data_IF_786558717074
#
_entry.id   IF_786558717074
#
_cell.length_a   1.000
_cell.length_b   1.000
_cell.length_c   1.000
_cell.angle_alpha   90.00
_cell.angle_beta   90.00
_cell.angle_gamma   90.00
#
_symmetry.space_group_name_H-M   'P 1'
#
loop_
_entity.id
_entity.type
_entity.pdbx_description
1 polymer ?
#
# COMPACT_ATOMS: atom_id res chain seq x y z
N UNK A 1 -52.89 21.36 -74.86
CA UNK A 1 -53.24 22.63 -73.45
C UNK A 1 -53.63 21.61 -72.46
N UNK A 2 -52.49 21.83 -71.70
CA UNK A 2 -52.08 22.74 -70.41
C UNK A 2 -53.43 21.96 -69.48
N UNK A 3 -53.12 21.77 -68.34
CA UNK A 3 -51.92 21.97 -67.21
C UNK A 3 -51.55 20.59 -65.85
N UNK A 4 -50.73 20.34 -65.44
CA UNK A 4 -50.78 19.29 -64.29
C UNK A 4 -51.10 20.55 -63.09
N UNK A 5 -51.57 20.05 -62.59
CA UNK A 5 -51.24 20.41 -60.57
C UNK A 5 -51.56 19.20 -59.64
N UNK A 6 -50.70 18.05 -59.49
CA UNK A 6 -50.45 17.47 -58.40
C UNK A 6 -50.43 17.98 -57.11
N UNK A 7 -51.57 18.07 -56.18
CA UNK A 7 -51.87 18.49 -55.11
C UNK A 7 -50.24 18.09 -53.85
N UNK A 8 -49.30 18.81 -53.72
CA UNK A 8 -48.41 18.67 -52.89
C UNK A 8 -48.50 18.24 -51.73
N UNK A 9 -48.68 16.99 -50.73
CA UNK A 9 -48.68 17.36 -49.23
C UNK A 9 -47.39 17.45 -48.55
N UNK A 10 -46.69 18.00 -47.90
CA UNK A 10 -46.03 18.36 -47.19
C UNK A 10 -45.90 17.19 -46.14
N UNK A 11 -45.13 16.29 -46.82
CA UNK A 11 -44.37 15.19 -45.35
C UNK A 11 -43.37 15.80 -44.95
N UNK A 12 -44.01 16.03 -43.63
CA UNK A 12 -42.68 16.23 -42.73
C UNK A 12 -41.56 15.74 -42.11
N UNK A 13 -40.31 16.11 -42.80
CA UNK A 13 -38.87 16.26 -41.99
C UNK A 13 -39.02 15.01 -41.46
N UNK A 14 -38.87 13.47 -42.10
CA UNK A 14 -37.60 12.80 -41.49
C UNK A 14 -36.30 13.51 -41.05
N UNK A 15 -35.87 13.67 -40.15
CA UNK A 15 -34.83 14.41 -39.54
C UNK A 15 -33.81 12.65 -39.28
N UNK A 16 -32.42 12.97 -39.79
CA UNK A 16 -31.33 11.87 -38.92
C UNK A 16 -32.08 11.11 -38.10
N UNK A 17 -32.39 9.63 -38.29
CA UNK A 17 -32.10 9.22 -37.24
C UNK A 17 -30.35 8.97 -36.71
N UNK A 18 -29.99 9.77 -36.14
CA UNK A 18 -29.00 9.82 -34.85
C UNK A 18 -29.47 10.29 -33.40
N UNK A 19 -28.59 9.85 -32.51
CA UNK A 19 -28.97 10.12 -30.77
C UNK A 19 -30.30 10.10 -30.41
N UNK A 20 -30.38 8.55 -29.94
CA UNK A 20 -31.10 7.91 -28.84
C UNK A 20 -30.88 6.99 -28.19
N UNK A 21 -29.08 5.95 -28.13
CA UNK A 21 -28.68 5.24 -27.43
C UNK A 21 -27.75 6.28 -26.40
N UNK A 22 -27.92 7.59 -26.18
CA UNK A 22 -26.43 7.63 -25.15
C UNK A 22 -27.25 8.67 -23.91
N UNK A 23 -28.64 8.45 -23.52
CA UNK A 23 -29.57 9.09 -22.53
C UNK A 23 -30.08 8.48 -21.71
N UNK A 24 -29.61 6.93 -21.31
CA UNK A 24 -29.82 6.32 -20.38
C UNK A 24 -28.65 5.25 -19.70
N UNK A 25 -27.58 5.63 -19.47
CA UNK A 25 -26.74 5.23 -18.55
C UNK A 25 -27.19 5.23 -17.30
N UNK A 26 -27.75 5.05 -16.12
CA UNK A 26 -28.06 5.34 -14.99
C UNK A 26 -27.01 5.22 -13.94
N UNK A 27 -25.95 5.42 -14.60
CA UNK A 27 -24.65 4.83 -14.17
C UNK A 27 -23.05 5.41 -14.06
N UNK A 28 -24.07 6.59 -14.85
CA UNK A 28 -22.80 7.88 -15.09
C UNK A 28 -22.12 8.22 -14.11
N UNK A 29 -22.99 8.49 -13.00
CA UNK A 29 -22.07 9.06 -11.94
C UNK A 29 -21.10 8.72 -11.30
N UNK A 30 -20.72 7.55 -11.70
CA UNK A 30 -19.96 6.31 -11.14
C UNK A 30 -18.38 6.22 -12.07
N UNK A 31 -18.62 7.36 -13.33
CA UNK A 31 -17.25 7.23 -14.26
C UNK A 31 -16.91 8.78 -13.67
N UNK A 32 -17.43 9.81 -12.88
CA UNK A 32 -16.35 10.92 -12.33
C UNK A 32 -15.13 10.44 -11.89
N UNK A 33 -14.03 10.71 -12.25
CA UNK A 33 -12.64 10.98 -12.37
C UNK A 33 -12.94 10.83 -10.56
N UNK A 34 -12.12 9.96 -9.52
CA UNK A 34 -12.36 10.71 -8.29
C UNK A 34 -11.35 11.14 -7.78
N UNK A 35 -11.80 12.41 -6.92
CA UNK A 35 -10.83 13.27 -6.63
C UNK A 35 -9.76 12.94 -6.11
N UNK A 36 -9.56 11.70 -5.78
CA UNK A 36 -8.80 10.89 -4.56
C UNK A 36 -7.88 10.25 -5.51
N UNK A 37 -6.74 9.95 -4.97
CA UNK A 37 -5.77 8.54 -5.29
C UNK A 37 -6.67 7.31 -4.94
N UNK A 38 -6.78 6.21 -5.36
CA UNK A 38 -7.39 5.07 -5.13
C UNK A 38 -6.21 4.29 -4.71
N UNK A 39 -6.34 3.23 -3.58
CA UNK A 39 -5.39 2.02 -3.21
C UNK A 39 -5.93 1.35 -4.38
N UNK A 40 -5.06 -0.19 -4.41
CA UNK A 40 -5.42 -0.88 -5.06
C UNK A 40 -6.71 -1.97 -4.73
N UNK A 41 -6.97 -1.95 -3.55
CA UNK A 41 -7.97 -2.36 -2.58
C UNK A 41 -9.23 -1.42 -2.71
N UNK A 42 -9.09 -0.49 -2.74
CA UNK A 42 -10.03 0.40 -2.99
C UNK A 42 -10.58 0.25 -4.66
N UNK A 43 -9.81 0.17 -5.40
CA UNK A 43 -10.02 0.28 -6.75
C UNK A 43 -11.03 -1.24 -6.71
N UNK A 44 -10.41 -2.61 -6.33
CA UNK A 44 -11.40 -3.54 -6.23
C UNK A 44 -12.42 -3.42 -6.03
N UNK A 45 -12.80 -2.83 -4.73
CA UNK A 45 -14.26 -2.67 -4.32
C UNK A 45 -15.20 -1.62 -5.15
N UNK A 46 -14.74 -0.62 -5.45
CA UNK A 46 -15.19 0.22 -6.29
C UNK A 46 -15.47 -0.85 -8.03
N UNK A 47 -15.07 -1.50 -8.29
CA UNK A 47 -15.19 -2.52 -9.40
C UNK A 47 -16.03 -3.59 -9.39
N UNK A 48 -15.89 -4.33 -7.97
CA UNK A 48 -16.93 -5.17 -7.92
C UNK A 48 -18.38 -4.64 -7.16
N UNK A 49 -18.51 -3.54 -6.45
CA UNK A 49 -19.71 -3.00 -6.71
C UNK A 49 -20.63 -2.27 -7.73
N UNK A 50 -19.62 -1.54 -8.78
CA UNK A 50 -20.29 -1.09 -10.39
C UNK A 50 -20.81 -2.04 -10.74
N UNK A 51 -20.32 -3.48 -10.89
CA UNK A 51 -21.09 -5.08 -11.48
C UNK A 51 -22.24 -5.21 -10.89
N UNK A 52 -22.07 -5.39 -9.60
CA UNK A 52 -23.49 -5.71 -8.49
C UNK A 52 -24.09 -4.63 -8.87
N UNK A 53 -24.07 -3.41 -8.81
CA UNK A 53 -25.34 -1.91 -9.68
C UNK A 53 -25.73 -2.39 -10.84
N UNK A 54 -24.83 -3.11 -11.84
CA UNK A 54 -25.23 -2.88 -12.89
C UNK A 54 -25.86 -4.59 -12.97
N UNK A 55 -25.92 -5.33 -11.82
CA UNK A 55 -26.76 -6.49 -11.87
C UNK A 55 -26.23 -7.73 -12.19
N UNK A 56 -25.00 -7.58 -12.60
CA UNK A 56 -23.52 -8.68 -13.18
C UNK A 56 -23.65 -9.74 -12.02
N UNK A 57 -23.74 -9.28 -10.72
CA UNK A 57 -23.29 -10.27 -9.48
C UNK A 57 -24.09 -9.99 -8.87
N UNK A 58 -24.22 -11.22 -7.89
CA UNK A 58 -25.29 -11.33 -6.87
C UNK A 58 -24.70 -9.93 -5.52
N UNK A 59 -25.01 -10.63 -4.41
CA UNK A 59 -24.56 -9.28 -3.04
C UNK A 59 -23.65 -10.77 -2.50
N UNK A 60 -24.65 -11.87 -2.43
CA UNK A 60 -23.39 -13.25 -1.98
C UNK A 60 -21.88 -13.31 -2.86
N UNK A 61 -21.96 -12.89 -4.01
CA UNK A 61 -20.72 -13.04 -4.81
C UNK A 61 -19.97 -12.33 -4.89
N UNK A 62 -20.44 -10.84 -4.42
CA UNK A 62 -20.03 -9.56 -3.67
C UNK A 62 -19.20 -9.78 -2.88
N UNK A 63 -19.87 -10.47 -1.81
CA UNK A 63 -18.99 -10.45 -0.40
C UNK A 63 -17.65 -11.89 -0.86
N UNK A 64 -18.03 -12.73 -1.33
CA UNK A 64 -16.80 -13.77 -1.53
C UNK A 64 -15.86 -13.13 -2.55
N UNK A 65 -15.89 -12.70 -3.58
CA UNK A 65 -14.72 -11.65 -4.58
C UNK A 65 -14.41 -10.53 -3.33
N UNK A 66 -14.55 -10.14 -2.47
CA UNK A 66 -14.22 -8.92 -1.88
C UNK A 66 -13.43 -9.67 -0.37
N UNK A 67 -14.01 -11.03 -0.09
CA UNK A 67 -13.91 -11.34 1.01
C UNK A 67 -14.16 -10.61 2.51
N UNK A 68 -15.78 -9.91 2.44
CA UNK A 68 -16.44 -9.20 3.27
C UNK A 68 -17.43 -9.72 3.53
N UNK A 69 -18.46 -9.33 4.43
CA UNK A 69 -19.41 -10.15 4.96
C UNK A 69 -20.61 -9.18 3.82
N UNK A 70 -21.90 -9.97 3.76
CA UNK A 70 -23.14 -9.53 3.04
C UNK A 70 -23.55 -7.92 3.42
N UNK A 71 -23.73 -7.91 4.76
CA UNK A 71 -23.62 -6.85 5.46
C UNK A 71 -23.27 -5.54 4.92
N UNK A 72 -21.62 -5.89 4.84
CA UNK A 72 -20.46 -5.14 4.28
C UNK A 72 -20.76 -4.66 3.15
N UNK A 73 -21.20 -4.95 1.74
CA UNK A 73 -21.50 -5.53 0.58
C UNK A 73 -22.41 -4.43 0.60
N UNK A 74 -23.90 -4.12 1.20
CA UNK A 74 -24.88 -3.43 1.38
C UNK A 74 -24.52 -1.92 2.06
N UNK A 75 -23.91 -1.73 2.59
CA UNK A 75 -23.05 -0.62 3.67
C UNK A 75 -22.52 0.01 2.01
N UNK A 76 -21.17 -0.41 1.29
CA UNK A 76 -20.53 -0.29 0.21
C UNK A 76 -21.55 0.32 -0.57
N UNK A 77 -22.57 -0.26 -1.33
CA UNK A 77 -23.42 -0.38 -1.68
C UNK A 77 -24.24 1.14 -1.72
N UNK A 78 -24.67 1.18 -0.21
CA UNK A 78 -25.19 2.55 -0.32
C UNK A 78 -24.33 3.68 0.04
N UNK A 79 -22.94 3.55 0.35
CA UNK A 79 -22.55 4.69 0.24
C UNK A 79 -21.65 5.42 -1.23
N UNK A 80 -21.61 4.19 -1.87
CA UNK A 80 -21.22 4.64 -3.26
C UNK A 80 -22.70 5.33 -3.74
N UNK A 81 -23.62 5.00 -3.93
CA UNK A 81 -24.82 5.46 -4.21
C UNK A 81 -25.11 6.75 -3.43
N UNK A 82 -24.71 7.11 -2.61
CA UNK A 82 -24.86 8.64 -2.14
C UNK A 82 -23.82 9.40 -2.48
N UNK A 83 -21.99 8.77 -1.94
CA UNK A 83 -20.82 9.48 -2.56
C UNK A 83 -20.12 9.26 -3.61
N UNK A 84 -21.17 8.43 -4.70
CA UNK A 84 -20.17 8.14 -6.00
C UNK A 84 -18.77 7.33 -5.75
N UNK A 85 -17.63 7.56 -6.23
CA UNK A 85 -16.29 7.12 -6.05
C UNK A 85 -15.54 7.20 -4.59
N UNK A 86 -16.42 8.24 -4.34
CA UNK A 86 -15.19 8.58 -2.78
C UNK A 86 -16.40 7.90 -1.73
N UNK A 87 -17.56 6.87 -1.30
CA UNK A 87 -17.74 6.12 -1.05
C UNK A 87 -16.72 4.73 -0.50
N UNK A 88 -15.74 4.82 -1.68
CA UNK A 88 -14.67 3.49 -1.19
C UNK A 88 -13.84 3.72 -0.62
N UNK A 89 -13.41 5.33 -0.99
CA UNK A 89 -12.61 5.91 0.21
C UNK A 89 -12.48 5.32 1.61
N UNK A 90 -11.48 5.36 1.74
CA UNK A 90 -11.31 4.95 3.57
C UNK A 90 -11.51 6.64 4.47
N UNK A 91 -12.43 6.68 5.12
CA UNK A 91 -13.04 8.23 5.48
C UNK A 91 -11.65 9.06 6.31
N UNK A 92 -10.86 8.14 7.20
CA UNK A 92 -9.06 8.54 7.71
C UNK A 92 -8.25 8.67 7.00
N UNK A 93 -8.20 8.84 5.73
CA UNK A 93 -7.16 8.95 4.52
C UNK A 93 -6.92 10.35 4.63
N UNK A 94 -7.68 11.30 4.80
CA UNK A 94 -7.43 12.46 4.85
C UNK A 94 -7.28 13.61 5.87
N UNK A 95 -7.65 12.60 7.12
CA UNK A 95 -7.34 13.58 8.46
C UNK A 95 -6.72 13.30 9.53
N UNK A 96 -5.83 13.85 9.77
CA UNK A 96 -4.81 13.66 10.76
C UNK A 96 -5.32 13.49 12.12
N UNK A 97 -4.84 12.97 13.11
CA UNK A 97 -5.64 12.22 14.02
C UNK A 97 -5.32 13.21 15.22
N UNK A 98 -6.26 13.40 16.33
CA UNK A 98 -6.96 14.23 17.35
C UNK A 98 -4.95 13.89 17.79
N UNK A 99 -4.28 13.22 18.15
CA UNK A 99 -3.40 13.21 18.93
C UNK A 99 -2.47 12.93 18.20
N UNK A 100 -2.37 13.68 16.93
CA UNK A 100 -1.13 14.11 16.24
C UNK A 100 -0.31 15.12 16.79
N UNK A 101 0.85 14.70 17.06
CA UNK A 101 1.46 16.49 17.17
C UNK A 101 1.69 17.29 16.14
N UNK A 102 2.05 18.69 16.57
CA UNK A 102 2.34 19.50 15.57
C UNK A 102 3.41 19.28 14.05
N UNK A 103 3.14 19.11 12.80
CA UNK A 103 4.43 18.94 12.40
C UNK A 103 5.54 19.91 12.85
N UNK A 104 5.10 21.37 12.42
CA UNK A 104 6.05 22.21 13.38
C UNK A 104 7.14 21.60 14.40
N UNK A 105 6.41 20.94 15.11
CA UNK A 105 7.33 20.31 16.52
C UNK A 105 7.82 19.25 16.08
N UNK A 106 7.60 18.28 15.26
CA UNK A 106 8.58 17.36 14.07
C UNK A 106 9.57 17.84 13.74
N UNK A 107 9.50 18.62 12.61
CA UNK A 107 10.23 19.42 11.64
C UNK A 107 11.70 20.34 12.55
N UNK A 108 10.92 21.10 13.81
CA UNK A 108 11.69 21.47 14.55
C UNK A 108 13.23 20.66 15.58
N UNK A 109 12.79 19.55 15.73
CA UNK A 109 13.63 18.85 16.46
C UNK A 109 14.18 17.66 15.36
N UNK A 110 13.88 17.35 13.93
CA UNK A 110 14.25 17.09 13.06
C UNK A 110 15.90 18.16 12.65
N UNK A 111 16.01 19.08 12.31
CA UNK A 111 16.79 20.00 12.41
C UNK A 111 17.27 20.18 13.16
N UNK A 112 17.25 20.45 14.52
CA UNK A 112 17.95 20.47 15.88
C UNK A 112 19.00 19.83 15.77
N UNK A 113 18.05 18.09 15.66
CA UNK A 113 19.07 17.19 15.88
C UNK A 113 20.15 17.03 14.60
N UNK A 114 20.17 17.86 13.24
CA UNK A 114 20.84 17.76 11.89
C UNK A 114 21.98 18.71 12.59
N UNK A 115 21.67 20.13 13.16
CA UNK A 115 22.30 20.75 13.23
C UNK A 115 23.30 20.47 14.24
N UNK A 116 22.92 19.75 15.79
CA UNK A 116 23.58 20.28 16.75
C UNK A 116 23.95 19.01 16.93
N UNK A 117 22.92 18.02 17.36
CA UNK A 117 23.33 17.10 18.07
C UNK A 117 23.30 15.81 17.00
N UNK A 118 24.19 16.04 16.20
CA UNK A 118 24.38 14.44 15.08
C UNK A 118 25.24 13.92 15.45
N UNK A 119 25.07 12.55 15.69
CA UNK A 119 25.61 11.12 16.25
C UNK A 119 25.24 10.93 18.16
N UNK A 120 24.73 11.70 18.26
CA UNK A 120 24.26 11.94 19.73
C UNK A 120 23.52 10.30 20.23
N UNK A 121 23.07 9.84 21.13
CA UNK A 121 22.34 8.89 21.76
C UNK A 121 20.48 9.64 21.27
N UNK A 122 20.06 8.80 20.47
CA UNK A 122 18.64 9.40 20.48
C UNK A 122 18.06 9.19 22.17
N UNK A 123 18.66 8.66 23.42
CA UNK A 123 18.10 8.42 24.45
C UNK A 123 18.42 10.22 25.04
N UNK A 124 19.74 10.65 24.71
CA UNK A 124 20.20 11.87 25.81
C UNK A 124 19.55 13.09 24.93
N UNK A 125 19.41 12.76 23.41
CA UNK A 125 19.21 13.69 22.83
C UNK A 125 17.30 13.84 23.21
N UNK A 126 16.70 13.10 23.61
CA UNK A 126 15.23 12.85 23.95
C UNK A 126 14.86 13.60 25.26
N UNK A 127 16.23 13.09 25.93
CA UNK A 127 16.42 14.21 27.46
C UNK A 127 16.36 15.67 27.02
N UNK A 128 17.58 16.30 26.85
CA UNK A 128 17.37 17.33 26.37
C UNK A 128 16.33 18.16 25.82
N UNK A 129 16.08 17.57 24.45
CA UNK A 129 14.50 17.89 24.33
C UNK A 129 13.29 18.24 25.02
N UNK A 130 13.12 17.43 26.28
CA UNK A 130 12.56 17.68 27.16
C UNK A 130 13.02 18.92 28.49
N UNK A 131 14.38 18.98 28.87
CA UNK A 131 14.62 19.82 29.69
C UNK A 131 14.89 20.84 29.23
N UNK A 132 15.87 21.17 28.10
CA UNK A 132 16.38 22.11 27.20
C UNK A 132 15.21 23.17 26.21
N UNK A 133 14.26 22.30 25.69
CA UNK A 133 13.22 22.70 24.74
C UNK A 133 12.03 22.13 25.09
N UNK A 134 11.94 22.33 26.34
CA UNK A 134 10.47 21.62 26.74
C UNK A 134 9.56 20.99 25.85
N UNK A 135 9.92 19.92 25.20
CA UNK A 135 9.10 19.09 24.89
C UNK A 135 8.33 18.71 25.37
N UNK A 136 6.78 18.54 25.38
CA UNK A 136 6.18 17.73 25.28
C UNK A 136 6.02 16.30 24.85
N UNK A 137 6.73 15.67 24.33
CA UNK A 137 6.86 14.41 23.74
C UNK A 137 7.59 13.55 24.45
N UNK A 138 7.32 12.26 24.70
CA UNK A 138 7.92 11.06 25.14
C UNK A 138 9.18 10.63 24.42
N UNK A 139 10.34 10.01 25.10
CA UNK A 139 11.16 9.56 23.99
C UNK A 139 10.69 8.55 22.91
N UNK A 140 9.71 7.91 22.96
CA UNK A 140 9.27 7.16 21.65
C UNK A 140 8.86 7.86 20.78
N UNK A 141 7.57 8.78 21.02
CA UNK A 141 7.47 10.09 20.06
C UNK A 141 8.70 10.79 19.36
N UNK A 142 10.03 10.95 19.99
CA UNK A 142 11.03 11.87 19.33
C UNK A 142 11.57 10.93 18.58
N UNK A 143 11.58 9.54 19.14
CA UNK A 143 12.13 8.73 18.00
C UNK A 143 11.64 8.48 17.18
N UNK A 144 10.28 8.60 17.25
CA UNK A 144 9.59 7.99 15.62
C UNK A 144 10.09 9.56 15.05
N UNK A 145 9.80 11.28 15.38
CA UNK A 145 9.92 11.88 14.31
C UNK A 145 11.07 11.82 13.72
N UNK A 146 12.40 11.52 14.63
CA UNK A 146 13.88 11.32 13.84
C UNK A 146 13.54 10.35 12.66
N UNK A 147 12.86 9.63 13.17
CA UNK A 147 13.01 7.94 12.23
C UNK A 147 11.94 8.20 10.80
N UNK A 148 10.50 9.26 11.12
CA UNK A 148 10.62 9.52 10.34
C UNK A 148 11.37 11.55 9.45
N UNK A 149 11.86 11.52 9.96
CA UNK A 149 12.66 12.41 9.30
C UNK A 149 13.77 11.55 8.22
N UNK A 150 14.12 10.40 8.04
CA UNK A 150 15.29 9.49 7.69
C UNK A 150 16.36 9.47 8.93
N UNK A 151 16.45 9.71 10.02
CA UNK A 151 17.28 10.25 10.61
C UNK A 151 17.48 8.82 11.25
N UNK A 152 18.90 7.89 11.76
CA UNK A 152 19.50 6.54 11.84
C UNK A 152 19.94 7.09 13.11
N UNK A 153 19.59 6.02 14.18
CA UNK A 153 20.41 6.26 15.57
C UNK A 153 21.45 5.83 15.13
N UNK A 154 22.56 6.32 15.89
CA UNK A 154 23.86 5.90 15.89
C UNK A 154 23.96 4.56 16.32
N UNK A 155 23.32 3.93 17.67
CA UNK A 155 23.22 2.89 18.05
C UNK A 155 22.71 2.01 18.03
N UNK A 156 22.17 1.85 16.10
CA UNK A 156 21.43 0.94 15.77
C UNK A 156 21.79 -0.27 15.73
N UNK A 157 21.75 -1.32 16.57
CA UNK A 157 21.72 -2.68 16.47
C UNK A 157 21.58 -2.99 14.64
N UNK A 158 22.32 -3.32 13.78
CA UNK A 158 22.34 -4.16 12.89
C UNK A 158 21.89 -6.02 12.70
N UNK A 159 21.01 -6.05 11.77
CA UNK A 159 20.60 -7.65 12.34
C UNK A 159 21.60 -7.72 11.42
N UNK A 160 23.00 -9.11 11.90
CA UNK A 160 23.66 -9.65 10.74
C UNK A 160 22.88 -10.36 10.28
N UNK A 161 23.06 -10.46 8.81
CA UNK A 161 22.36 -11.31 7.74
C UNK A 161 22.64 -12.85 8.12
N UNK A 162 22.15 -13.90 8.44
CA UNK A 162 22.78 -15.30 8.37
C UNK A 162 22.62 -15.74 6.79
N UNK A 163 24.16 -15.87 7.02
CA UNK A 163 25.04 -16.13 5.87
C UNK A 163 24.60 -17.93 5.90
N UNK A 164 23.58 -18.81 4.42
CA UNK A 164 23.67 -20.25 4.59
C UNK A 164 24.69 -20.01 3.83
N UNK A 165 25.84 -20.98 4.84
CA UNK A 165 26.42 -21.68 4.17
C UNK A 165 26.07 -22.92 3.22
N UNK A 166 26.07 -22.71 1.96
CA UNK A 166 26.30 -23.32 0.42
C UNK A 166 27.18 -24.45 0.33
N UNK A 167 26.56 -25.94 1.29
CA UNK A 167 27.92 -26.55 0.80
C UNK A 167 27.97 -27.35 -0.28
N UNK A 168 28.89 -26.29 -1.37
CA UNK A 168 29.10 -26.77 -2.74
C UNK A 168 29.88 -28.49 -2.18
N UNK A 169 29.10 -29.27 -2.72
CA UNK A 169 29.56 -30.99 -2.52
C UNK A 169 30.84 -30.75 -3.68
N UNK A 170 32.22 -30.73 -3.56
CA UNK A 170 32.89 -31.18 -4.26
C UNK A 170 32.85 -32.39 -4.60
N UNK A 171 32.75 -32.63 -5.79
CA UNK A 171 32.64 -34.19 -6.02
C UNK A 171 34.09 -34.75 -6.41
N UNK A 172 34.18 -35.92 -5.98
CA UNK A 172 35.51 -36.51 -5.56
C UNK A 172 36.41 -37.02 -6.94
N UNK A 173 36.91 -36.68 -7.64
CA UNK A 173 38.01 -37.09 -8.27
C UNK A 173 39.16 -37.66 -7.68
N UNK A 174 38.86 -38.75 -8.05
CA UNK A 174 40.04 -39.94 -7.30
C UNK A 174 41.47 -39.63 -8.47
N UNK A 175 42.84 -39.59 -7.96
CA UNK A 175 43.63 -39.20 -8.47
C UNK A 175 44.66 -40.31 -7.47
N UNK A 176 45.19 -41.48 -8.37
CA UNK A 176 46.40 -42.10 -7.58
C UNK A 176 47.61 -41.77 -7.60
N UNK A 177 48.71 -42.23 -7.15
CA UNK A 177 50.20 -41.55 -6.60
C UNK A 177 50.40 -40.91 -5.63
N UNK A 178 51.52 -41.39 -4.77
CA UNK A 178 52.56 -41.87 -4.71
C UNK A 178 53.10 -42.23 -3.42
N UNK A 179 53.46 -43.73 -2.98
CA UNK A 179 54.06 -44.26 -1.32
C UNK A 179 54.84 -42.87 -1.26
N UNK A 180 55.04 -42.50 0.22
CA UNK A 180 56.26 -42.70 0.87
C UNK A 180 56.11 -42.78 2.39
N UNK A 181 55.95 -44.03 2.56
CA UNK A 181 57.12 -44.54 4.01
C UNK A 181 57.93 -43.46 4.79
N UNK A 182 57.43 -43.31 5.92
CA UNK A 182 58.37 -43.85 7.40
C UNK A 182 57.68 -43.15 8.73
N UNK A 183 58.18 -43.77 9.81
CA UNK A 183 58.43 -43.45 11.06
C UNK A 183 57.23 -42.69 11.49
N UNK A 184 56.81 -42.45 13.14
CA UNK A 184 57.48 -43.11 13.95
C UNK A 184 56.02 -43.34 15.25
N UNK A 185 55.83 -44.86 15.60
CA UNK A 185 55.72 -44.65 16.90
C UNK A 185 54.59 -43.43 18.07
N UNK A 186 53.52 -43.92 18.50
CA UNK A 186 52.99 -43.99 19.89
C UNK A 186 52.08 -44.37 20.26
N UNK A 187 51.75 -45.35 21.23
CA UNK A 187 50.60 -45.61 22.18
C UNK A 187 49.28 -45.79 21.99
N UNK A 188 48.17 -46.25 22.03
CA UNK A 188 47.23 -46.44 22.68
C UNK A 188 46.17 -45.40 23.66
N UNK A 189 45.10 -46.00 23.12
CA UNK A 189 44.09 -46.94 24.13
C UNK A 189 44.13 -46.11 25.43
N UNK A 190 42.66 -45.47 25.75
CA UNK A 190 41.71 -46.03 26.82
C UNK A 190 40.14 -45.60 26.64
N UNK A 191 39.61 -46.62 27.02
CA UNK A 191 38.14 -46.71 26.71
C UNK A 191 37.43 -46.37 28.22
N UNK A 192 36.36 -46.75 28.29
CA UNK A 192 35.44 -46.03 29.48
C UNK A 192 35.27 -44.76 30.01
N UNK A 193 34.09 -44.21 30.20
CA UNK A 193 32.66 -45.02 30.23
C UNK A 193 31.68 -43.57 30.17
#
# INVERSE_FOLDING_TARGET
MAEQETQNIPTAQELPIEEQSEQNNPLAFLDEKPKKKLSKGERKKLRVIKKLLLGEINGTEAAKKLGITTRQVRNLKRQVLNEGTEGVVHKNKNYKPYNTYDTEVSTFICKLYRREYRGTNFSEFARICQEQYGVEASRSTIYNFLRRGRIRSPQRKTKKKKVNEVVTSKTKTKTISRKNSSTTKKSLENSKS
#
